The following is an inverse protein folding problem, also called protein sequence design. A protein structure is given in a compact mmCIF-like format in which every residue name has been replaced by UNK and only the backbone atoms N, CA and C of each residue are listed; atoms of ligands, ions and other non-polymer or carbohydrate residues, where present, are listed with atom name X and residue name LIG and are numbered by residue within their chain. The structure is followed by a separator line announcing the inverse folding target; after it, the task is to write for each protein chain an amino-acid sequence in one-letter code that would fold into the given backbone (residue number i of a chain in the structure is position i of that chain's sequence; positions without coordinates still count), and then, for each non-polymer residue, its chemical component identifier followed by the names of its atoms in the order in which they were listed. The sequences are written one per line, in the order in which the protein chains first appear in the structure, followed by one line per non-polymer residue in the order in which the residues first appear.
data_IF_743007714974
#
_entry.id   IF_743007714974
#
_cell.length_a   1.000
_cell.length_b   1.000
_cell.length_c   1.000
_cell.angle_alpha   90.00
_cell.angle_beta   90.00
_cell.angle_gamma   90.00
#
_symmetry.space_group_name_H-M   'P 1'
#
loop_
_entity.id
_entity.type
_entity.pdbx_description
1 polymer ?
#
# COMPACT_ATOMS: atom_id res chain seq x y z
N UNK A 1 -19.47 -13.46 15.64
CA UNK A 1 -18.56 -14.20 15.25
C UNK A 1 -17.29 -13.89 15.28
N UNK A 2 -16.83 -12.62 14.90
CA UNK A 2 -15.52 -11.86 14.62
C UNK A 2 -14.56 -12.15 16.35
N UNK A 3 -14.98 -12.35 17.57
CA UNK A 3 -14.67 -12.82 18.54
C UNK A 3 -13.39 -14.06 18.58
N UNK A 4 -14.04 -14.79 18.07
CA UNK A 4 -13.13 -15.93 17.84
C UNK A 4 -11.88 -16.15 16.49
N UNK A 5 -12.23 -15.40 15.42
CA UNK A 5 -10.70 -14.87 14.96
C UNK A 5 -9.35 -14.33 15.31
N UNK A 6 -10.34 -13.50 16.20
CA UNK A 6 -8.32 -12.84 17.15
C UNK A 6 -8.47 -13.77 17.88
N UNK A 7 -8.79 -14.56 18.84
CA UNK A 7 -8.50 -15.80 19.53
C UNK A 7 -7.68 -16.72 18.84
N UNK A 8 -7.94 -17.17 17.37
CA UNK A 8 -7.25 -17.71 16.76
C UNK A 8 -6.45 -17.65 16.51
N UNK A 9 -6.40 -16.18 16.51
CA UNK A 9 -4.97 -15.27 15.45
C UNK A 9 -4.04 -15.45 16.52
N UNK A 10 -3.94 -14.72 18.03
CA UNK A 10 -3.44 -14.77 18.79
C UNK A 10 -2.97 -15.98 19.35
N UNK A 11 -3.72 -17.25 19.02
CA UNK A 11 -2.93 -18.27 19.46
C UNK A 11 -2.03 -18.94 18.42
N UNK A 12 -2.08 -18.64 17.01
CA UNK A 12 -1.36 -18.71 16.23
C UNK A 12 0.08 -18.39 15.99
N UNK A 13 -0.06 -16.76 16.50
CA UNK A 13 1.15 -15.88 17.36
C UNK A 13 1.92 -16.52 18.42
N UNK A 14 1.35 -17.22 18.93
CA UNK A 14 2.07 -17.31 20.46
C UNK A 14 2.58 -19.18 20.13
N UNK A 15 2.17 -19.86 19.25
CA UNK A 15 2.99 -21.19 18.19
C UNK A 15 4.03 -21.07 17.37
N UNK A 16 4.31 -19.60 17.25
CA UNK A 16 5.85 -19.36 17.01
C UNK A 16 6.96 -19.87 17.74
N UNK A 17 6.92 -20.66 18.05
CA UNK A 17 8.49 -20.99 18.93
C UNK A 17 9.05 -21.41 18.07
N UNK A 18 10.42 -20.57 18.42
CA UNK A 18 11.51 -20.29 17.63
C UNK A 18 11.69 -21.99 17.18
N UNK A 19 11.22 -21.69 16.25
CA UNK A 19 11.78 -22.94 14.86
C UNK A 19 13.49 -21.66 14.49
N UNK A 20 13.98 -22.05 15.73
CA UNK A 20 15.97 -22.39 15.65
C UNK A 20 16.05 -23.78 14.04
N UNK A 21 15.80 -23.31 13.31
CA UNK A 21 16.23 -24.08 12.08
C UNK A 21 17.69 -23.78 12.38
N UNK A 22 18.28 -24.98 12.93
CA UNK A 22 19.57 -24.84 13.12
C UNK A 22 20.22 -25.02 12.25
N UNK A 23 20.47 -23.40 11.78
CA UNK A 23 22.33 -23.64 11.12
C UNK A 23 23.40 -24.41 12.18
N UNK A 24 23.29 -24.54 12.86
CA UNK A 24 24.41 -25.48 13.92
C UNK A 24 24.17 -26.58 13.40
N UNK A 25 22.76 -27.34 13.46
CA UNK A 25 23.14 -28.50 12.55
C UNK A 25 23.75 -28.57 11.21
N UNK A 26 23.28 -28.03 10.67
CA UNK A 26 23.79 -27.93 8.96
C UNK A 26 25.68 -27.97 8.76
N UNK A 27 25.78 -26.94 9.66
CA UNK A 27 27.51 -26.96 9.92
C UNK A 27 27.74 -27.85 10.54
N UNK A 28 27.48 -28.93 11.65
CA UNK A 28 27.81 -29.83 12.28
C UNK A 28 27.83 -31.57 11.33
N UNK A 29 27.12 -31.12 9.88
CA UNK A 29 27.36 -32.36 8.73
C UNK A 29 28.22 -31.90 7.89
N UNK A 30 28.97 -30.74 7.95
CA UNK A 30 29.80 -30.00 6.71
C UNK A 30 31.50 -30.02 7.37
N UNK A 31 31.58 -31.45 7.95
CA UNK A 31 33.46 -30.96 8.32
C UNK A 31 34.26 -29.66 8.36
N UNK A 32 33.12 -28.36 9.01
CA UNK A 32 33.71 -27.47 9.39
C UNK A 32 34.35 -27.53 10.17
N UNK A 33 35.82 -26.71 10.91
CA UNK A 33 36.48 -26.99 11.89
C UNK A 33 35.68 -25.86 13.07
N UNK A 34 34.87 -26.46 14.13
CA UNK A 34 34.34 -26.04 14.83
C UNK A 34 34.70 -24.70 15.85
N UNK A 35 35.59 -24.21 15.28
CA UNK A 35 36.40 -23.54 15.77
C UNK A 35 36.43 -21.82 14.36
N UNK A 36 36.33 -22.31 13.58
CA UNK A 36 35.68 -21.49 12.41
C UNK A 36 34.22 -20.70 12.26
N UNK A 37 34.74 -19.67 12.77
CA UNK A 37 32.82 -19.20 12.54
C UNK A 37 32.67 -18.39 11.10
N UNK A 38 31.85 -18.99 10.30
CA UNK A 38 31.78 -18.76 9.01
C UNK A 38 31.08 -17.38 9.10
N UNK A 39 31.48 -16.10 8.63
CA UNK A 39 30.58 -15.19 9.08
C UNK A 39 30.02 -14.81 7.39
N UNK A 40 29.01 -15.10 6.87
CA UNK A 40 28.21 -14.99 5.42
C UNK A 40 28.13 -13.61 5.54
N UNK A 41 29.15 -12.42 5.31
CA UNK A 41 28.82 -11.36 4.80
C UNK A 41 28.37 -11.38 3.88
N UNK A 42 26.71 -10.87 3.80
CA UNK A 42 25.60 -10.46 2.92
C UNK A 42 26.27 -8.82 2.21
N UNK A 43 27.16 -8.99 1.13
CA UNK A 43 27.58 -7.94 1.00
C UNK A 43 25.88 -7.14 0.00
N UNK A 44 25.53 -6.23 1.10
CA UNK A 44 24.65 -5.40 0.58
C UNK A 44 24.85 -3.69 -0.14
N UNK A 45 24.56 -4.28 -1.43
CA UNK A 45 25.15 -3.16 -2.76
C UNK A 45 24.46 -1.75 -2.40
N UNK A 46 23.38 -1.78 -2.01
CA UNK A 46 22.25 -0.89 -2.03
C UNK A 46 22.20 -0.43 -0.64
N UNK A 47 22.26 0.45 0.38
CA UNK A 47 22.64 0.68 1.64
C UNK A 47 21.35 1.70 1.51
N UNK A 48 20.64 1.61 2.26
CA UNK A 48 19.39 3.11 2.33
C UNK A 48 19.87 3.86 3.88
N UNK A 49 20.82 3.59 4.86
CA UNK A 49 20.90 3.93 5.82
C UNK A 49 21.14 5.71 5.36
N UNK A 50 20.09 7.04 6.29
CA UNK A 50 20.51 7.94 6.31
C UNK A 50 20.93 8.34 4.65
N UNK A 51 19.95 7.73 3.80
CA UNK A 51 19.39 8.29 2.19
C UNK A 51 17.62 8.95 2.32
N UNK A 52 17.79 10.17 1.65
CA UNK A 52 16.79 10.29 0.92
C UNK A 52 16.58 9.87 -0.36
N UNK A 53 15.03 9.47 -0.53
CA UNK A 53 14.00 9.26 -1.98
C UNK A 53 13.06 10.11 -2.07
N UNK A 54 12.77 10.13 -3.56
CA UNK A 54 11.83 10.65 -3.98
C UNK A 54 11.28 9.62 -5.25
N UNK A 55 10.13 9.18 -5.38
CA UNK A 55 8.96 8.03 -6.72
C UNK A 55 8.40 9.58 -6.60
N UNK A 56 7.94 8.90 -8.03
CA UNK A 56 6.57 9.58 -9.01
C UNK A 56 6.11 7.75 -9.16
N UNK A 57 4.93 7.71 -9.53
CA UNK A 57 4.06 6.75 -9.81
C UNK A 57 2.60 6.97 -10.13
N UNK A 58 2.39 6.35 -11.18
CA UNK A 58 1.09 5.73 -11.95
C UNK A 58 0.10 4.78 -10.54
N UNK A 59 -0.93 5.43 -10.47
CA UNK A 59 -1.83 4.45 -9.49
C UNK A 59 -3.16 3.74 -10.84
N UNK A 60 -3.69 2.97 -10.35
CA UNK A 60 -5.02 2.21 -10.73
C UNK A 60 -5.40 1.48 -9.63
N UNK A 61 -6.69 2.22 -9.10
CA UNK A 61 -7.85 1.87 -8.05
C UNK A 61 -8.90 0.49 -8.78
N UNK A 62 -8.65 -0.72 -7.97
CA UNK A 62 -9.96 -1.88 -7.78
C UNK A 62 -11.07 -1.83 -6.60
N UNK A 63 -10.93 -1.41 -6.19
CA UNK A 63 -12.52 -0.61 -5.15
C UNK A 63 -13.86 -0.42 -5.99
N UNK A 64 -13.55 0.39 -6.84
CA UNK A 64 -14.68 1.47 -7.24
C UNK A 64 -15.60 0.27 -8.34
N UNK A 65 -16.70 -0.05 -7.94
CA UNK A 65 -17.73 -0.35 -8.87
C UNK A 65 -18.30 0.14 -10.05
N UNK A 66 -18.52 1.44 -10.07
CA UNK A 66 -19.19 2.08 -11.22
C UNK A 66 -18.03 3.45 -11.88
N UNK A 67 -16.57 3.29 -11.07
CA UNK A 67 -15.86 3.84 -11.70
C UNK A 67 -14.50 3.30 -12.47
N UNK A 68 -14.16 3.82 -12.99
CA UNK A 68 -12.50 3.89 -13.62
C UNK A 68 -12.05 4.76 -12.95
N UNK A 69 -11.09 4.62 -11.50
CA UNK A 69 -9.92 5.25 -11.41
C UNK A 69 -8.74 5.21 -11.00
N UNK A 70 -8.08 6.57 -11.92
CA UNK A 70 -6.59 6.37 -12.04
C UNK A 70 -5.79 7.38 -11.18
N UNK A 71 -4.57 7.37 -11.42
CA UNK A 71 -4.05 8.70 -10.93
C UNK A 71 -2.54 8.68 -10.68
N UNK A 72 -1.80 9.47 -10.00
CA UNK A 72 -0.40 9.78 -9.69
C UNK A 72 -0.13 10.09 -8.42
N UNK A 73 1.09 9.36 -8.18
CA UNK A 73 1.53 9.52 -6.59
C UNK A 73 3.22 10.33 -6.64
N UNK A 74 2.79 10.69 -5.62
CA UNK A 74 4.19 11.49 -5.52
C UNK A 74 4.71 10.69 -4.32
N UNK A 75 6.06 10.44 -3.79
CA UNK A 75 6.59 10.29 -2.53
C UNK A 75 7.77 11.04 -2.02
N UNK A 76 8.31 11.14 -0.99
CA UNK A 76 9.46 11.41 -1.01
C UNK A 76 9.60 11.39 1.01
N UNK A 77 10.86 10.71 1.29
CA UNK A 77 11.22 10.06 2.22
C UNK A 77 12.66 9.53 2.84
N UNK A 78 12.91 9.08 3.92
CA UNK A 78 14.06 9.25 4.51
C UNK A 78 14.04 8.19 5.07
N UNK A 79 15.36 7.53 5.18
CA UNK A 79 15.85 6.28 6.10
C UNK A 79 16.43 6.36 7.05
N UNK A 80 16.26 6.55 8.58
CA UNK A 80 16.70 7.36 9.28
C UNK A 80 17.78 5.59 9.55
N UNK A 81 17.32 4.71 9.50
CA UNK A 81 18.42 2.99 9.43
C UNK A 81 17.91 2.41 8.30
N UNK A 82 18.86 1.42 8.01
CA UNK A 82 18.75 -0.03 7.36
C UNK A 82 17.55 -0.25 7.12
N UNK A 83 16.63 -0.29 7.93
CA UNK A 83 15.50 -0.93 8.22
C UNK A 83 14.37 -0.33 7.99
N UNK A 84 14.16 0.91 8.50
CA UNK A 84 13.18 2.39 8.69
C UNK A 84 13.54 3.29 8.50
N UNK A 85 12.33 3.87 8.41
CA UNK A 85 12.51 5.52 7.18
C UNK A 85 11.32 5.86 7.97
N UNK A 86 10.76 7.24 7.73
CA UNK A 86 9.68 8.35 7.49
C UNK A 86 9.05 8.03 5.68
N UNK A 87 8.13 8.59 5.19
CA UNK A 87 7.43 8.66 3.69
C UNK A 87 7.04 9.70 4.30
N UNK A 88 6.88 11.05 3.13
CA UNK A 88 5.36 11.68 2.64
C UNK A 88 5.20 11.76 1.33
N UNK A 89 3.79 11.11 1.50
CA UNK A 89 2.78 10.74 0.14
C UNK A 89 1.67 11.53 -0.01
N UNK A 90 1.95 12.27 -1.35
CA UNK A 90 0.73 12.75 -1.99
C UNK A 90 0.20 12.03 -3.16
N UNK A 91 -1.66 11.95 -2.83
CA UNK A 91 -1.90 11.00 -4.01
C UNK A 91 -3.06 11.93 -4.68
N UNK A 92 -2.99 11.89 -6.10
CA UNK A 92 -3.66 12.70 -7.37
C UNK A 92 -4.88 11.47 -7.83
N UNK A 93 -6.29 11.73 -7.58
CA UNK A 93 -7.11 11.08 -8.70
C UNK A 93 -7.72 11.49 -9.66
N UNK A 94 -8.13 10.71 -10.61
CA UNK A 94 -8.50 11.01 -11.66
C UNK A 94 -9.94 9.93 -11.81
N UNK A 95 -10.91 10.53 -11.79
CA UNK A 95 -12.24 9.51 -11.93
C UNK A 95 -13.20 9.80 -13.10
N UNK A 96 -13.52 8.37 -13.78
CA UNK A 96 -14.08 8.39 -14.71
C UNK A 96 -15.75 7.63 -14.61
N UNK A 97 -16.56 7.52 -15.35
CA UNK A 97 -17.69 6.59 -14.88
C UNK A 97 -17.76 5.49 -15.83
N UNK A 98 -17.66 4.60 -15.39
CA UNK A 98 -17.42 3.24 -16.06
C UNK A 98 -18.68 2.31 -17.42
N UNK A 99 -18.79 1.47 -17.35
CA UNK A 99 -20.12 1.28 -17.95
C UNK A 99 -20.84 0.16 -17.65
N UNK A 100 -20.70 0.19 -16.19
CA UNK A 100 -21.62 -0.78 -15.19
C UNK A 100 -22.81 0.94 -15.06
N UNK A 101 -21.76 2.09 -14.44
CA UNK A 101 -22.55 3.27 -13.99
C UNK A 101 -23.75 3.49 -15.03
N UNK A 102 -23.22 3.71 -16.41
CA UNK A 102 -24.20 3.62 -17.80
C UNK A 102 -25.51 2.60 -18.16
N UNK A 103 -25.16 1.65 -17.77
CA UNK A 103 -26.08 0.63 -17.40
C UNK A 103 -27.19 0.55 -16.50
N UNK A 104 -26.54 0.80 -15.39
CA UNK A 104 -27.63 1.17 -14.25
C UNK A 104 -28.55 2.72 -14.55
N UNK A 105 -28.07 3.44 -14.82
CA UNK A 105 -28.97 4.27 -15.24
C UNK A 105 -29.81 4.28 -16.81
N UNK A 106 -29.36 3.36 -17.70
CA UNK A 106 -30.44 3.27 -18.37
C UNK A 106 -31.40 2.34 -17.92
N UNK A 107 -30.90 1.16 -16.85
CA UNK A 107 -32.03 0.22 -16.89
C UNK A 107 -32.70 0.62 -16.53
N UNK A 108 -32.42 1.11 -14.67
CA UNK A 108 -32.90 1.32 -13.85
C UNK A 108 -33.60 2.74 -13.69
N UNK A 109 -33.54 3.31 -14.49
CA UNK A 109 -33.51 5.55 -14.46
C UNK A 109 -33.49 5.74 -13.14
N UNK A 110 -31.79 5.08 -12.46
CA UNK A 110 -31.54 5.41 -11.13
C UNK A 110 -30.05 5.60 -11.02
N UNK A 111 -29.87 6.92 -10.73
CA UNK A 111 -28.10 6.64 -10.41
C UNK A 111 -27.89 6.08 -9.27
N UNK A 112 -26.84 5.61 -9.68
CA UNK A 112 -25.94 4.56 -8.15
C UNK A 112 -25.31 5.69 -7.33
N UNK A 113 -24.96 5.45 -5.84
CA UNK A 113 -24.44 5.58 -5.48
C UNK A 113 -22.99 5.72 -5.63
N UNK A 114 -21.96 6.98 -5.58
CA UNK A 114 -20.87 7.14 -5.86
C UNK A 114 -19.98 7.61 -4.54
N UNK A 115 -18.75 7.25 -4.54
CA UNK A 115 -18.04 8.22 -3.83
C UNK A 115 -16.59 8.39 -4.54
N UNK A 116 -16.04 9.62 -4.94
CA UNK A 116 -14.67 9.84 -5.76
C UNK A 116 -13.73 10.08 -4.65
N UNK A 117 -12.39 9.57 -4.43
CA UNK A 117 -11.35 9.92 -3.76
C UNK A 117 -10.85 11.29 -4.88
N UNK A 118 -10.13 12.22 -4.51
CA UNK A 118 -9.98 13.22 -5.48
C UNK A 118 -8.32 13.30 -5.37
N UNK A 119 -8.49 13.32 -3.62
CA UNK A 119 -6.19 13.67 -3.23
C UNK A 119 -6.38 12.88 -1.95
N UNK A 120 -5.40 12.49 -1.58
CA UNK A 120 -4.83 11.88 -0.30
C UNK A 120 -3.78 12.78 -0.16
N UNK A 121 -3.76 12.76 1.34
CA UNK A 121 -2.39 12.63 1.95
C UNK A 121 -2.03 12.49 3.02
N UNK A 122 -0.73 11.75 3.29
CA UNK A 122 -0.09 10.57 4.36
C UNK A 122 0.89 10.85 4.47
N UNK A 123 0.93 10.78 5.90
CA UNK A 123 2.69 10.56 6.77
C UNK A 123 2.51 9.14 7.21
N UNK A 124 4.17 8.79 6.99
CA UNK A 124 3.72 7.29 6.80
C UNK A 124 5.16 6.74 7.82
N UNK A 125 5.21 5.65 8.45
CA UNK A 125 6.43 4.89 9.14
C UNK A 125 6.53 4.09 7.93
N UNK A 126 7.88 3.92 7.63
CA UNK A 126 8.20 2.67 6.66
C UNK A 126 9.06 1.60 7.49
N UNK A 127 9.06 0.32 7.14
CA UNK A 127 9.71 -0.60 7.46
C UNK A 127 10.24 -1.68 6.46
N UNK A 128 11.37 -1.86 6.02
CA UNK A 128 11.96 -2.73 4.53
C UNK A 128 13.14 -3.62 5.46
N UNK A 129 12.42 -4.46 6.15
CA UNK A 129 12.96 -5.85 6.66
C UNK A 129 13.86 -7.04 5.66
N UNK A 130 13.51 -6.57 4.26
CA UNK A 130 13.88 -7.35 3.38
C UNK A 130 14.88 -6.97 2.18
N UNK A 131 15.93 -7.47 2.34
CA UNK A 131 17.00 -7.38 0.80
C UNK A 131 17.05 -8.38 0.34
N UNK A 132 16.67 -8.44 -0.70
CA UNK A 132 17.21 -10.03 -1.66
C UNK A 132 18.07 -9.13 -3.13
N UNK A 133 18.51 -10.82 -4.09
CA UNK A 133 18.61 -10.60 -5.30
C UNK A 133 18.37 -11.86 -6.22
N UNK A 134 17.62 -10.89 -7.34
CA UNK A 134 17.57 -11.98 -7.92
C UNK A 134 18.50 -12.37 -9.31
N UNK A 135 19.38 -13.77 -9.19
CA UNK A 135 19.40 -13.98 -10.77
C UNK A 135 19.20 -14.52 -11.86
N UNK A 136 18.43 -13.95 -12.95
CA UNK A 136 17.81 -13.89 -14.23
C UNK A 136 18.57 -13.31 -15.49
N UNK A 137 18.38 -13.78 -16.23
CA UNK A 137 18.61 -13.60 -17.77
C UNK A 137 20.27 -13.03 -18.00
N UNK A 138 21.43 -13.88 -16.71
CA UNK A 138 22.69 -13.59 -16.68
C UNK A 138 23.21 -12.22 -15.92
N UNK A 139 21.99 -11.64 -15.17
CA UNK A 139 22.13 -10.28 -14.54
C UNK A 139 21.56 -10.66 -12.98
N UNK A 140 22.42 -9.82 -12.21
CA UNK A 140 21.46 -9.81 -11.00
C UNK A 140 20.63 -8.37 -10.60
N UNK A 141 19.71 -8.48 -10.42
CA UNK A 141 18.86 -7.31 -9.77
C UNK A 141 18.26 -7.67 -8.43
N UNK A 142 18.86 -6.40 -7.59
CA UNK A 142 18.47 -6.14 -6.11
C UNK A 142 17.33 -5.52 -6.06
N UNK A 143 16.84 -6.29 -4.80
CA UNK A 143 15.05 -5.60 -4.62
C UNK A 143 15.15 -5.69 -3.20
N UNK A 144 14.36 -4.24 -2.66
CA UNK A 144 13.90 -4.63 -1.43
C UNK A 144 12.39 -4.20 -0.93
N UNK A 145 11.66 -5.20 -0.29
CA UNK A 145 10.87 -5.34 0.41
C UNK A 145 10.42 -4.53 1.19
N UNK A 146 9.51 -4.10 1.98
CA UNK A 146 8.90 -2.68 2.95
C UNK A 146 7.52 -2.51 2.20
N UNK A 147 7.10 -2.22 3.67
CA UNK A 147 5.92 -2.15 4.29
C UNK A 147 5.90 -0.57 4.85
N UNK A 148 4.68 -0.08 5.06
CA UNK A 148 4.12 1.06 5.67
C UNK A 148 2.55 1.46 6.18
N UNK A 149 3.07 2.25 7.14
CA UNK A 149 1.74 2.77 7.65
C UNK A 149 1.92 4.11 7.96
N UNK A 150 0.33 4.41 8.19
CA UNK A 150 0.31 6.14 8.56
C UNK A 150 -1.00 6.55 8.46
N UNK A 151 -0.84 7.70 9.18
CA UNK A 151 -2.34 8.56 9.38
C UNK A 151 -2.25 9.18 7.14
N UNK A 152 -3.45 9.19 7.12
CA UNK A 152 -4.20 9.67 5.97
C UNK A 152 -5.11 10.79 6.28
N UNK A 153 -5.31 11.90 5.29
CA UNK A 153 -6.35 12.88 4.96
C UNK A 153 -6.81 12.56 3.73
N UNK A 154 -7.87 12.44 3.57
CA UNK A 154 -8.76 11.99 1.98
C UNK A 154 -9.79 12.97 2.08
N UNK A 155 -9.18 13.08 0.82
CA UNK A 155 -10.29 14.49 0.18
C UNK A 155 -11.07 13.99 -0.87
N UNK A 156 -12.34 13.58 -1.00
CA UNK A 156 -13.29 13.03 -1.90
C UNK A 156 -14.42 13.61 -2.26
N UNK A 157 -15.49 13.18 -2.76
CA UNK A 157 -17.07 14.08 -2.95
C UNK A 157 -17.74 12.86 -3.38
N UNK A 158 -19.05 13.16 -3.02
CA UNK A 158 -19.92 11.99 -2.83
C UNK A 158 -21.65 12.24 -3.57
N UNK A 159 -22.45 11.81 -4.42
CA UNK A 159 -23.31 12.20 -4.72
C UNK A 159 -24.56 11.42 -3.50
N UNK A 160 -24.18 11.38 -2.17
CA UNK A 160 -25.09 10.67 -1.00
C UNK A 160 -26.05 11.63 -1.18
N UNK A 161 -26.36 12.79 -1.03
CA UNK A 161 -27.66 14.11 -0.51
C UNK A 161 -28.14 13.37 -1.72
N UNK A 162 -28.12 13.43 -3.42
CA UNK A 162 -29.03 13.42 -4.68
C UNK A 162 -29.39 11.89 -4.33
N UNK A 163 -29.05 11.00 -3.85
CA UNK A 163 -29.32 10.12 -3.96
C UNK A 163 -30.04 9.31 -2.56
N UNK A 164 -30.26 10.02 -1.83
CA UNK A 164 -31.00 9.75 -0.58
C UNK A 164 -32.39 10.70 -0.93
N UNK A 165 -32.33 11.90 -1.32
CA UNK A 165 -33.58 12.81 -1.69
C UNK A 165 -34.02 12.40 -2.71
N UNK A 166 -33.96 11.79 -3.58
CA UNK A 166 -34.29 11.24 -5.01
C UNK A 166 -34.36 12.53 -5.61
N UNK A 167 -33.27 13.14 -6.30
CA UNK A 167 -33.33 14.53 -6.87
C UNK A 167 -32.96 14.01 -7.88
N UNK A 168 -33.45 14.91 -9.23
CA UNK A 168 -33.60 14.33 -10.73
C UNK A 168 -32.20 14.70 -11.17
N UNK A 169 -31.17 15.99 -10.28
CA UNK A 169 -30.28 16.20 -10.74
C UNK A 169 -29.01 15.94 -9.82
N UNK A 170 -28.08 15.27 -10.26
CA UNK A 170 -26.96 14.46 -9.47
C UNK A 170 -26.20 16.09 -8.99
N UNK A 171 -26.04 16.30 -7.74
CA UNK A 171 -25.30 16.81 -7.55
C UNK A 171 -23.93 16.07 -6.01
N UNK A 172 -22.83 16.87 -6.64
CA UNK A 172 -21.60 16.24 -5.67
C UNK A 172 -21.06 17.01 -4.55
N UNK A 173 -20.81 16.55 -3.50
CA UNK A 173 -20.62 17.72 -2.31
C UNK A 173 -19.23 17.12 -2.21
N UNK A 174 -18.85 18.30 -1.75
CA UNK A 174 -16.97 17.44 -0.93
C UNK A 174 -16.94 17.12 0.32
N UNK A 175 -15.97 16.38 0.49
CA UNK A 175 -16.22 15.65 1.45
C UNK A 175 -14.79 15.28 1.96
N UNK A 176 -14.23 15.75 3.22
CA UNK A 176 -13.02 15.11 3.72
C UNK A 176 -13.38 14.52 5.38
N UNK A 177 -12.46 13.32 4.83
CA UNK A 177 -12.20 12.26 5.47
C UNK A 177 -10.58 12.34 6.23
N UNK A 178 -10.16 11.64 7.77
CA UNK A 178 -9.31 11.28 8.53
C UNK A 178 -9.36 9.85 8.22
N UNK A 179 -8.05 9.06 7.69
CA UNK A 179 -7.97 7.81 7.66
C UNK A 179 -6.50 7.20 7.65
N UNK A 180 -6.16 6.08 7.63
CA UNK A 180 -5.45 5.01 7.69
C UNK A 180 -4.57 4.52 6.27
N UNK A 181 -3.42 4.41 6.07
CA UNK A 181 -2.96 3.80 4.96
C UNK A 181 -1.82 2.82 5.63
N UNK A 182 -2.14 1.45 4.57
CA UNK A 182 -1.62 0.21 4.72
C UNK A 182 -0.46 0.22 3.32
N UNK A 183 0.92 0.43 3.32
CA UNK A 183 0.75 -0.49 2.05
C UNK A 183 2.16 -1.44 1.83
N UNK A 184 2.40 -2.06 0.74
CA UNK A 184 3.99 -2.96 0.88
C UNK A 184 3.87 -2.66 -0.79
N UNK A 185 5.44 -2.78 -0.52
CA UNK A 185 6.21 -1.90 -2.07
C UNK A 185 7.22 -2.89 -1.86
N UNK A 186 7.63 -3.20 -3.60
CA UNK A 186 8.87 -4.09 -3.89
C UNK A 186 9.34 -3.00 -4.83
N UNK A 187 10.67 -2.46 -4.04
CA UNK A 187 11.66 -1.72 -4.81
C UNK A 187 12.70 -2.46 -5.50
N UNK A 188 12.86 -2.40 -6.68
CA UNK A 188 14.19 -3.02 -7.75
C UNK A 188 15.25 -2.25 -8.10
N UNK A 189 16.33 -1.86 -7.42
CA UNK A 189 17.46 -1.32 -8.02
C UNK A 189 17.70 -1.68 -9.38
N UNK A 190 17.92 -0.35 -10.20
CA UNK A 190 18.53 -0.78 -11.42
C UNK A 190 19.67 0.32 -11.82
N UNK A 191 20.07 1.30 -10.50
CA UNK A 191 21.52 2.15 -10.28
C UNK A 191 21.46 1.83 -9.29
N UNK A 192 22.82 3.10 -8.74
CA UNK A 192 22.73 3.01 -7.09
C UNK A 192 21.56 4.57 -6.86
N UNK A 193 21.37 5.02 -7.88
CA UNK A 193 20.52 6.11 -7.63
C UNK A 193 19.06 5.85 -7.85
N UNK A 194 18.91 4.91 -8.97
CA UNK A 194 17.52 4.68 -10.02
C UNK A 194 16.85 3.59 -9.20
N UNK A 195 15.83 3.33 -8.96
CA UNK A 195 14.67 2.47 -8.77
C UNK A 195 13.33 2.60 -9.36
N UNK A 196 13.22 0.77 -9.53
CA UNK A 196 11.30 1.06 -10.15
C UNK A 196 10.73 0.57 -8.93
N UNK A 197 9.52 0.94 -8.52
CA UNK A 197 8.36 0.41 -7.71
C UNK A 197 7.51 -0.39 -8.08
N UNK A 198 6.92 -1.16 -7.36
CA UNK A 198 5.63 -1.74 -7.42
C UNK A 198 5.21 -2.06 -6.12
N UNK A 199 3.74 -1.16 -5.94
CA UNK A 199 3.03 -1.30 -4.66
C UNK A 199 1.88 -1.60 -4.70
N UNK A 200 1.49 -2.23 -3.26
CA UNK A 200 0.01 -1.96 -3.28
C UNK A 200 -0.71 -1.88 -1.96
N UNK A 201 -1.66 -1.19 -2.26
CA UNK A 201 -2.16 0.12 -1.11
C UNK A 201 -3.52 -0.03 -1.03
N UNK A 202 -3.18 0.02 0.54
CA UNK A 202 -5.27 0.04 0.95
C UNK A 202 -5.52 1.55 1.97
N UNK A 203 -5.66 2.19 1.78
CA UNK A 203 -6.80 3.31 2.34
C UNK A 203 -8.06 2.74 3.23
N UNK A 204 -8.03 3.18 4.53
CA UNK A 204 -9.06 2.90 5.29
C UNK A 204 -9.56 4.13 6.02
N UNK A 205 -10.70 4.43 5.78
CA UNK A 205 -11.60 5.53 6.31
C UNK A 205 -12.97 5.38 6.53
N UNK A 206 -13.58 6.25 7.31
CA UNK A 206 -15.12 5.89 8.19
C UNK A 206 -15.82 7.23 7.05
N UNK A 207 -16.77 6.72 6.41
CA UNK A 207 -17.85 7.76 5.73
C UNK A 207 -18.92 6.90 5.44
N UNK A 208 -20.06 7.66 5.81
CA UNK A 208 -21.56 7.47 5.64
C UNK A 208 -21.99 6.50 4.41
N UNK A 209 -22.63 6.09 4.34
CA UNK A 209 -23.61 5.38 3.05
C UNK A 209 -24.97 5.72 2.93
N UNK A 210 -25.63 4.98 1.66
CA UNK A 210 -26.61 5.65 1.28
C UNK A 210 -27.79 4.65 2.09
N UNK A 211 -27.55 3.44 2.86
CA UNK A 211 -28.21 2.87 2.94
C UNK A 211 -28.55 3.20 4.79
N UNK A 212 -27.54 3.87 5.45
CA UNK A 212 -27.73 5.15 7.00
C UNK A 212 -27.17 6.14 7.05
N UNK A 213 -27.31 6.81 5.51
CA UNK A 213 -26.80 8.37 5.90
C UNK A 213 -26.05 9.02 7.53
N UNK A 214 -26.79 8.27 8.62
CA UNK A 214 -26.19 9.14 9.79
C UNK A 214 -25.36 7.94 10.55
N UNK A 215 -24.62 7.29 9.28
CA UNK A 215 -23.65 6.32 10.63
C UNK A 215 -22.58 5.98 9.37
N UNK A 216 -21.54 6.53 9.97
CA UNK A 216 -19.97 5.62 8.97
C UNK A 216 -19.91 4.66 9.48
N UNK A 217 -19.68 4.00 7.97
CA UNK A 217 -19.04 2.52 8.30
C UNK A 217 -17.30 2.84 7.46
N UNK A 218 -16.66 2.02 7.97
CA UNK A 218 -15.05 1.46 7.46
C UNK A 218 -15.39 1.04 5.88
N UNK A 219 -14.35 2.16 4.91
CA UNK A 219 -14.43 2.51 3.74
C UNK A 219 -12.86 1.30 3.27
N UNK A 220 -12.83 0.66 2.61
CA UNK A 220 -11.63 0.17 1.83
C UNK A 220 -11.28 0.82 0.48
N UNK A 221 -10.14 1.54 0.22
CA UNK A 221 -9.81 1.93 -1.07
C UNK A 221 -8.31 1.06 -1.28
N UNK A 222 -8.34 0.32 -2.90
CA UNK A 222 -7.23 -0.67 -2.91
C UNK A 222 -6.77 0.32 -3.94
N UNK A 223 -5.60 0.25 -4.36
CA UNK A 223 -4.62 0.74 -5.38
C UNK A 223 -3.63 -0.02 -5.45
N UNK A 224 -2.90 -0.19 -6.82
CA UNK A 224 -1.50 -0.73 -7.45
C UNK A 224 -0.99 0.09 -8.09
N UNK A 225 -0.27 0.62 -7.79
CA UNK A 225 1.03 1.56 -8.03
C UNK A 225 2.40 1.25 -8.61
N UNK A 226 2.37 1.57 -10.13
CA UNK A 226 3.94 1.46 -10.14
C UNK A 226 4.36 2.81 -10.39
N UNK A 227 5.93 2.93 -9.88
CA UNK A 227 6.68 3.95 -9.73
C UNK A 227 8.03 4.09 -10.32
N UNK A 228 8.54 5.09 -11.06
CA UNK A 228 10.08 4.99 -10.91
C UNK A 228 10.66 6.23 -9.80
N UNK A 229 11.71 6.45 -9.41
CA UNK A 229 12.21 6.88 -8.33
C UNK A 229 13.81 6.66 -8.09
N UNK A 230 14.10 8.13 -7.21
CA UNK A 230 15.60 8.28 -6.96
C UNK A 230 16.57 8.51 -5.76
N UNK A 231 17.07 7.80 -5.04
CA UNK A 231 17.57 7.42 -3.87
C UNK A 231 19.12 8.37 -3.77
N UNK A 232 19.26 9.55 -3.43
CA UNK A 232 20.54 9.96 -3.01
C UNK A 232 21.09 10.45 -1.81
#
# INVERSE_FOLDING_TARGET
MFKISFLVLGLMLLMTRNTQAGEKSLYDFLWLDPDKKVYVLQNKLFKKEHTFYADVGYMVNFTSKFQETSGFTGRAGFYVHEEWGVELMINSYNNSNNDEFRNVRIINAQEPFIRRLNSSYAAMAIWSPFYGKINTFNRIFYFDWSFGLGPAKIDAESNLKSVTQGDVVTTFKKESYTGAILKTNVKFHLTENIHLGAEYMNTYYRAPGPRNPKSDRLRTNTDVILSVGFSF
#
